data_IF_536428784272
#
_entry.id   IF_536428784272
#
_cell.length_a   1.000
_cell.length_b   1.000
_cell.length_c   1.000
_cell.angle_alpha   90.00
_cell.angle_beta   90.00
_cell.angle_gamma   90.00
#
_symmetry.space_group_name_H-M   'P 1'
#
loop_
_entity.id
_entity.type
_entity.pdbx_description
1 polymer ?
#
# COMPACT_ATOMS: atom_id res chain seq x y z
N UNK A 1 58.24 15.39 36.42
CA UNK A 1 56.73 14.43 35.41
C UNK A 1 56.19 14.82 34.23
N UNK A 2 56.45 14.26 33.29
CA UNK A 2 55.98 14.40 31.92
C UNK A 2 54.30 13.76 31.91
N UNK A 3 53.49 14.80 31.81
CA UNK A 3 52.00 14.31 30.95
C UNK A 3 51.67 15.23 29.94
N UNK A 4 51.82 14.90 28.75
CA UNK A 4 51.45 15.28 28.03
C UNK A 4 49.72 14.28 27.73
N UNK A 5 48.73 15.12 27.80
CA UNK A 5 47.14 14.42 27.47
C UNK A 5 47.32 14.95 25.98
N UNK A 6 47.39 13.38 25.34
CA UNK A 6 46.95 13.88 24.14
C UNK A 6 45.77 13.84 23.67
N UNK A 7 45.69 14.90 23.12
CA UNK A 7 44.21 15.25 22.75
C UNK A 7 44.17 15.05 21.11
N UNK A 8 43.11 13.84 21.02
CA UNK A 8 42.90 13.36 19.71
C UNK A 8 42.07 14.55 19.07
N UNK A 9 43.26 15.39 18.14
CA UNK A 9 42.38 15.93 17.19
C UNK A 9 41.68 15.75 16.12
N UNK A 10 39.97 15.76 16.72
CA UNK A 10 39.40 15.31 15.85
C UNK A 10 39.66 15.47 13.89
N UNK A 11 40.18 14.23 13.23
CA UNK A 11 40.97 14.27 12.15
C UNK A 11 40.18 12.96 11.23
N UNK A 12 39.50 12.76 10.03
CA UNK A 12 39.33 12.22 9.24
C UNK A 12 37.99 12.26 9.14
N UNK A 13 37.60 11.30 8.28
CA UNK A 13 36.20 11.20 8.05
C UNK A 13 34.80 11.85 8.82
N UNK A 14 34.95 11.49 10.42
CA UNK A 14 33.81 11.80 11.17
C UNK A 14 33.76 13.36 11.88
N UNK A 15 35.42 14.01 11.56
CA UNK A 15 35.50 15.46 11.27
C UNK A 15 35.34 16.11 10.53
N UNK A 16 34.79 16.28 9.45
CA UNK A 16 34.16 16.73 8.31
C UNK A 16 32.88 17.12 8.23
N UNK A 17 32.78 18.25 7.72
CA UNK A 17 31.61 18.89 7.80
C UNK A 17 30.07 17.39 6.92
N UNK A 18 29.17 17.97 7.35
CA UNK A 18 28.38 16.57 6.82
C UNK A 18 27.82 16.37 5.32
N UNK A 19 27.92 17.66 4.87
CA UNK A 19 27.66 18.31 3.54
C UNK A 19 28.75 17.09 2.54
N UNK A 20 30.00 17.60 3.19
CA UNK A 20 31.10 16.73 2.67
C UNK A 20 31.25 15.57 2.81
N UNK A 21 31.04 14.75 4.42
CA UNK A 21 30.58 13.40 4.26
C UNK A 21 29.56 12.79 3.28
N UNK A 22 28.28 13.55 3.20
CA UNK A 22 27.53 13.10 2.42
C UNK A 22 28.04 13.01 1.01
N UNK A 23 28.34 13.63 0.65
CA UNK A 23 29.12 14.22 -0.55
C UNK A 23 30.14 12.85 -1.17
N UNK A 24 31.36 12.43 -0.24
CA UNK A 24 31.62 11.50 -0.39
C UNK A 24 31.30 10.18 -0.26
N UNK A 25 30.27 9.95 0.87
CA UNK A 25 29.31 8.76 0.91
C UNK A 25 29.03 8.39 -0.53
N UNK A 26 28.27 9.71 -1.05
CA UNK A 26 27.37 9.23 -2.35
C UNK A 26 28.40 9.06 -3.33
N UNK A 27 29.67 10.28 -3.70
CA UNK A 27 30.66 9.02 -4.67
C UNK A 27 31.07 7.69 -4.15
N UNK A 28 31.46 7.29 -3.06
CA UNK A 28 32.01 5.98 -2.62
C UNK A 28 30.71 4.95 -3.36
N UNK A 29 29.41 5.17 -3.08
CA UNK A 29 28.06 4.39 -3.43
C UNK A 29 28.76 4.44 -5.01
N UNK A 30 28.66 5.34 -5.94
CA UNK A 30 28.28 5.18 -6.95
C UNK A 30 29.66 4.60 -7.81
N UNK A 31 31.10 5.17 -7.46
CA UNK A 31 32.35 3.96 -7.77
C UNK A 31 32.00 2.82 -7.24
N UNK A 32 31.40 2.34 -6.52
CA UNK A 32 31.23 0.91 -6.04
C UNK A 32 30.18 -0.17 -7.39
N UNK A 33 29.38 0.71 -7.66
CA UNK A 33 28.37 0.68 -8.66
C UNK A 33 29.27 -0.08 -10.43
N UNK A 34 29.86 1.73 -10.48
CA UNK A 34 30.72 1.60 -11.43
C UNK A 34 31.83 0.60 -11.94
N UNK A 35 32.83 0.00 -10.79
CA UNK A 35 33.71 -0.54 -10.59
C UNK A 35 32.90 -2.11 -10.28
N UNK A 36 31.55 -2.32 -10.42
CA UNK A 36 31.29 -4.02 -10.09
C UNK A 36 31.25 -4.58 -8.88
N UNK A 37 31.59 -3.50 -8.20
CA UNK A 37 32.19 -4.25 -6.33
C UNK A 37 31.20 -3.86 -5.45
N UNK A 38 29.80 -3.23 -5.86
CA UNK A 38 28.50 -3.23 -5.49
C UNK A 38 27.64 -4.56 -6.30
N UNK A 39 26.79 -4.99 -5.34
CA UNK A 39 25.70 -5.83 -6.02
C UNK A 39 25.01 -5.07 -6.75
N UNK A 40 24.38 -5.48 -7.48
CA UNK A 40 23.43 -5.30 -8.71
C UNK A 40 21.90 -6.56 -8.81
N UNK A 41 21.23 -5.02 -8.58
CA UNK A 41 20.28 -5.64 -8.46
C UNK A 41 19.29 -6.04 -9.97
N UNK A 42 19.00 -7.43 -9.83
CA UNK A 42 17.76 -7.82 -11.08
C UNK A 42 16.92 -6.84 -10.99
N UNK A 43 16.22 -6.78 -11.91
CA UNK A 43 14.69 -6.34 -11.91
C UNK A 43 13.50 -7.30 -11.60
N UNK A 44 13.87 -8.58 -11.64
CA UNK A 44 13.16 -9.86 -10.50
C UNK A 44 13.51 -9.37 -9.25
N UNK A 45 15.10 -9.49 -8.93
CA UNK A 45 15.13 -9.56 -7.46
C UNK A 45 14.64 -8.17 -6.80
N UNK A 46 14.14 -7.34 -7.45
CA UNK A 46 14.03 -5.51 -7.08
C UNK A 46 12.60 -6.17 -6.75
N UNK A 47 11.85 -6.67 -7.94
CA UNK A 47 10.18 -6.96 -7.47
C UNK A 47 9.76 -8.14 -6.50
N UNK A 48 11.17 -9.17 -6.40
CA UNK A 48 10.75 -10.21 -4.85
C UNK A 48 10.97 -9.55 -3.95
N UNK A 49 11.84 -8.79 -3.60
CA UNK A 49 12.00 -7.84 -2.22
C UNK A 49 10.95 -6.87 -2.05
N UNK A 50 10.92 -6.54 -3.35
CA UNK A 50 9.39 -5.42 -2.87
C UNK A 50 8.15 -6.11 -2.35
N UNK A 51 7.83 -7.47 -2.98
CA UNK A 51 6.66 -8.03 -2.90
C UNK A 51 6.85 -8.75 -1.24
N UNK A 52 8.15 -9.14 -1.08
CA UNK A 52 8.31 -9.31 0.55
C UNK A 52 8.03 -8.64 1.48
N UNK A 53 8.91 -7.03 1.05
CA UNK A 53 8.56 -6.05 1.92
C UNK A 53 7.22 -5.38 2.19
N UNK A 54 6.40 -5.37 1.09
CA UNK A 54 5.08 -5.17 0.97
C UNK A 54 4.20 -6.40 1.49
N UNK A 55 4.22 -7.46 1.84
CA UNK A 55 3.73 -8.80 2.66
C UNK A 55 4.07 -8.28 4.16
N UNK A 56 4.96 -7.92 4.13
CA UNK A 56 5.32 -7.99 5.56
C UNK A 56 4.75 -6.64 6.48
N UNK A 57 4.22 -5.67 5.55
CA UNK A 57 3.87 -4.15 5.74
C UNK A 57 2.71 -4.51 6.04
N UNK A 58 2.01 -5.06 5.27
CA UNK A 58 0.58 -5.17 5.15
C UNK A 58 -0.26 -6.50 6.01
N UNK A 59 0.61 -6.96 7.02
CA UNK A 59 0.35 -7.64 7.56
C UNK A 59 -1.04 -7.34 8.65
N UNK A 60 -0.59 -5.78 9.12
CA UNK A 60 -1.23 -4.96 10.03
C UNK A 60 -2.68 -4.30 8.46
N UNK A 61 -3.82 -4.99 8.81
CA UNK A 61 -4.74 -4.29 7.94
C UNK A 61 -5.53 -3.26 8.26
N UNK A 62 -5.22 -3.11 9.94
CA UNK A 62 -6.31 -1.68 10.84
C UNK A 62 -5.15 -0.38 10.44
N UNK A 63 -3.41 -0.84 11.19
CA UNK A 63 -2.40 0.49 10.62
C UNK A 63 -2.76 0.67 9.52
N UNK A 64 -2.25 0.12 8.21
CA UNK A 64 -2.49 0.41 6.77
C UNK A 64 -3.72 1.13 6.47
N UNK A 65 -4.91 0.88 7.03
CA UNK A 65 -6.05 1.55 6.70
C UNK A 65 -6.28 2.78 7.62
N UNK A 66 -5.47 3.06 8.21
CA UNK A 66 -5.67 4.47 9.47
C UNK A 66 -4.37 5.18 8.52
N UNK A 67 -3.77 4.39 8.18
CA UNK A 67 -2.05 5.50 7.16
C UNK A 67 -2.98 5.81 6.00
N UNK A 68 -4.05 5.16 5.37
CA UNK A 68 -4.59 5.04 3.78
C UNK A 68 -5.83 6.15 4.04
N UNK A 69 -6.39 6.23 5.30
CA UNK A 69 -7.44 7.44 5.80
C UNK A 69 -6.67 8.54 5.71
N UNK A 70 -5.32 8.74 6.29
CA UNK A 70 -4.72 10.07 6.72
C UNK A 70 -4.40 10.58 5.65
N UNK A 71 -3.60 9.92 4.82
CA UNK A 71 -3.31 9.92 3.37
C UNK A 71 -4.36 10.39 2.56
N UNK A 72 -5.32 9.85 2.38
CA UNK A 72 -6.40 9.83 1.79
C UNK A 72 -7.32 11.88 2.16
N UNK A 73 -7.39 11.62 3.13
CA UNK A 73 -7.78 13.39 4.15
C UNK A 73 -6.93 14.48 3.78
N UNK A 74 -5.69 14.15 3.60
CA UNK A 74 -4.48 15.27 3.44
C UNK A 74 -4.43 15.42 1.85
N UNK A 75 -5.01 14.79 1.20
CA UNK A 75 -5.06 14.52 -0.20
C UNK A 75 -6.23 15.27 -1.01
N UNK A 76 -7.36 14.50 -0.03
CA UNK A 76 -8.57 15.53 -0.73
C UNK A 76 -9.27 16.65 0.06
N UNK A 77 -7.61 17.71 0.39
CA UNK A 77 -8.11 19.15 0.57
C UNK A 77 -7.63 19.83 -0.71
N UNK A 78 -7.55 19.09 -1.69
CA UNK A 78 -7.27 19.70 -2.92
C UNK A 78 -8.07 18.95 -4.19
N UNK A 79 -9.36 18.95 -3.85
CA UNK A 79 -9.85 17.78 -4.60
C UNK A 79 -9.54 17.88 -6.63
N UNK A 80 -9.72 19.37 -6.67
CA UNK A 80 -9.52 19.88 -8.14
C UNK A 80 -8.24 19.29 -9.01
N UNK A 81 -7.26 19.92 -8.26
CA UNK A 81 -5.71 18.81 -8.31
C UNK A 81 -5.45 17.73 -8.38
N UNK A 82 -6.24 17.40 -7.68
CA UNK A 82 -5.95 15.60 -7.78
C UNK A 82 -6.73 14.84 -8.75
N UNK A 83 -7.84 15.05 -9.24
CA UNK A 83 -8.73 15.09 -10.03
C UNK A 83 -8.62 15.25 -11.38
N UNK A 84 -7.46 16.32 -11.73
CA UNK A 84 -6.48 16.06 -12.66
C UNK A 84 -5.44 15.48 -12.80
N UNK A 85 -4.64 14.98 -11.96
CA UNK A 85 -3.51 14.33 -11.86
C UNK A 85 -4.19 12.70 -11.57
N UNK A 86 -5.36 12.33 -11.12
CA UNK A 86 -6.16 11.10 -11.34
C UNK A 86 -6.59 10.40 -12.88
N UNK A 87 -6.93 11.82 -13.65
CA UNK A 87 -7.20 11.50 -14.80
C UNK A 87 -6.07 11.34 -15.91
N UNK A 88 -5.16 12.36 -15.83
CA UNK A 88 -3.57 12.07 -16.32
C UNK A 88 -2.94 10.68 -15.92
N UNK A 89 -3.11 10.38 -14.76
CA UNK A 89 -2.20 9.08 -14.48
C UNK A 89 -3.05 7.94 -14.80
N UNK A 90 -4.24 7.96 -14.79
CA UNK A 90 -5.35 6.40 -15.74
C UNK A 90 -5.02 7.00 -17.50
N UNK A 91 -5.31 8.02 -17.70
CA UNK A 91 -5.00 8.26 -19.42
C UNK A 91 -3.40 7.66 -19.98
N UNK A 92 -2.91 7.52 -19.12
CA UNK A 92 -1.02 6.62 -19.12
C UNK A 92 -0.98 5.60 -18.91
N UNK A 93 -2.25 5.31 -18.61
CA UNK A 93 -2.14 3.52 -18.28
C UNK A 93 -3.34 2.73 -19.30
N UNK A 94 -4.17 3.67 -20.29
CA UNK A 94 -5.21 3.43 -20.58
C UNK A 94 -4.85 3.26 -22.38
N UNK A 95 -3.97 2.07 -23.02
CA UNK A 95 -4.38 1.29 -24.17
C UNK A 95 -4.29 -0.16 -24.02
N UNK A 96 -5.13 -0.46 -22.49
CA UNK A 96 -4.87 -1.86 -22.37
C UNK A 96 -6.77 -2.23 -21.35
N UNK A 97 -7.68 -2.47 -22.11
CA UNK A 97 -8.24 -3.69 -21.17
C UNK A 97 -9.84 -2.31 -20.67
N UNK A 98 -10.23 -1.88 -21.43
CA UNK A 98 -12.07 -1.43 -21.13
C UNK A 98 -12.62 -2.83 -20.88
N UNK A 99 -12.74 -3.06 -18.92
CA UNK A 99 -13.93 -3.89 -18.54
C UNK A 99 -14.94 -3.29 -18.33
N UNK A 100 -15.88 -3.37 -19.11
CA UNK A 100 -17.16 -3.09 -18.65
C UNK A 100 -17.51 -3.16 -17.37
N UNK A 101 -18.81 -2.09 -16.87
CA UNK A 101 -18.91 -2.12 -15.47
C UNK A 101 -20.50 -3.15 -15.46
N UNK A 102 -20.34 -4.50 -14.91
CA UNK A 102 -21.24 -5.43 -14.91
C UNK A 102 -22.25 -4.65 -14.99
N UNK A 103 -23.55 -4.85 -15.08
CA UNK A 103 -24.51 -4.69 -14.74
C UNK A 103 -25.54 -5.74 -14.04
N UNK A 104 -25.75 -5.71 -12.60
CA UNK A 104 -26.07 -6.37 -11.65
C UNK A 104 -27.62 -6.16 -11.31
N UNK A 105 -27.91 -7.10 -12.12
CA UNK A 105 -29.95 -7.62 -12.35
C UNK A 105 -30.25 -7.41 -10.80
N UNK A 106 -30.63 -6.71 -10.04
CA UNK A 106 -31.74 -6.61 -9.03
C UNK A 106 -32.58 -7.29 -8.98
N UNK A 107 -32.91 -8.71 -9.33
CA UNK A 107 -34.31 -9.81 -9.50
C UNK A 107 -34.82 -8.97 -8.15
N UNK A 108 -36.10 -9.19 -8.19
CA UNK A 108 -37.01 -8.40 -6.95
C UNK A 108 -37.93 -9.79 -7.07
N UNK A 109 -37.78 -10.39 -5.96
CA UNK A 109 -38.54 -11.42 -5.29
C UNK A 109 -40.42 -10.89 -4.93
N UNK A 110 -41.08 -10.93 -6.18
CA UNK A 110 -42.27 -10.85 -5.51
C UNK A 110 -42.82 -12.44 -5.80
N UNK A 111 -43.01 -13.21 -4.81
CA UNK A 111 -43.54 -14.21 -5.00
C UNK A 111 -45.14 -14.23 -4.84
N UNK A 112 -46.20 -13.59 -5.73
CA UNK A 112 -47.35 -13.61 -4.77
C UNK A 112 -48.18 -14.65 -5.16
N UNK A 113 -49.08 -15.76 -4.22
CA UNK A 113 -49.95 -16.57 -4.50
C UNK A 113 -49.69 -17.69 -5.42
N UNK A 114 -50.12 -18.85 -4.72
CA UNK A 114 -50.75 -20.07 -4.96
C UNK A 114 -51.03 -20.99 -4.03
N UNK A 115 -52.63 -21.16 -4.36
CA UNK A 115 -53.53 -22.18 -3.26
C UNK A 115 -53.33 -23.62 -3.59
N UNK A 116 -53.57 -24.63 -2.65
CA UNK A 116 -53.98 -25.86 -2.44
C UNK A 116 -54.28 -26.39 -1.40
N UNK A 117 -55.44 -26.60 -0.77
CA UNK A 117 -55.98 -27.67 -0.61
C UNK A 117 -55.49 -28.86 -0.23
N UNK A 118 -56.02 -29.58 1.35
CA UNK A 118 -57.70 -29.70 1.33
C UNK A 118 -57.12 -30.39 3.09
N UNK A 119 -58.20 -30.91 3.79
CA UNK A 119 -58.59 -32.18 4.88
C UNK A 119 -58.03 -32.21 6.46
N UNK A 120 -58.64 -31.70 6.93
CA UNK A 120 -58.33 -32.17 8.72
C UNK A 120 -59.59 -31.86 8.69
N UNK A 121 -60.79 -33.29 9.14
CA UNK A 121 -61.72 -33.28 10.49
C UNK A 121 -61.29 -33.62 11.58
N UNK A 122 -61.75 -33.29 12.57
CA UNK A 122 -61.60 -32.39 13.92
C UNK A 122 -61.33 -34.33 14.79
N UNK A 123 -61.00 -34.13 16.12
CA UNK A 123 -62.33 -33.62 17.00
C UNK A 123 -62.31 -32.79 18.19
N UNK A 124 -63.44 -32.70 18.78
CA UNK A 124 -63.83 -32.10 19.57
C UNK A 124 -63.34 -32.60 21.02
N UNK A 125 -63.05 -31.61 22.22
CA UNK A 125 -63.57 -32.04 23.79
C UNK A 125 -63.52 -30.75 24.66
N UNK A 126 -64.43 -30.54 24.28
CA UNK A 126 -65.15 -29.32 25.49
C UNK A 126 -64.79 -30.33 27.07
N UNK A 127 -64.61 -29.79 28.36
CA UNK A 127 -65.06 -29.52 29.23
C UNK A 127 -64.22 -29.05 30.65
N UNK A 128 -64.73 -28.20 30.85
CA UNK A 128 -65.72 -27.87 32.46
C UNK A 128 -66.49 -27.03 32.76
#
# INVERSE_FOLDING_TARGET
>A
MAQQHGQSSSRGFAAMDQKQQRAIASMGGKAAHEKGTAHEFSSEEARAAGRKGGASVSQNREHMAAIGRKGGAAVSQNRGHMAQIGRKGGESRGDGQSGAPGESEREGEQGSSAAQRADAVGPRHETN
#
